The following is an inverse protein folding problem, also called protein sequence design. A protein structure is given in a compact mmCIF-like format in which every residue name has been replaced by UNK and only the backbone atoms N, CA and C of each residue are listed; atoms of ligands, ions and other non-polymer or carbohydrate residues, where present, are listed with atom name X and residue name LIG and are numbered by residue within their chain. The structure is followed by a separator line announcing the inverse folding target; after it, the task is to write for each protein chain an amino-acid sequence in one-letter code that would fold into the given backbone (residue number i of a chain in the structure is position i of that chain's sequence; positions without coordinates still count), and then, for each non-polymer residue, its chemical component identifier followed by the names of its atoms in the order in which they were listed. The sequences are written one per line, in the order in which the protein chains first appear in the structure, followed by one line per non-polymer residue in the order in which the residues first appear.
data_IF_552661464203
#
_entry.id   IF_552661464203
#
_cell.length_a   1.000
_cell.length_b   1.000
_cell.length_c   1.000
_cell.angle_alpha   90.00
_cell.angle_beta   90.00
_cell.angle_gamma   90.00
#
_symmetry.space_group_name_H-M   'P 1'
#
loop_
_entity.id
_entity.type
_entity.pdbx_description
1 polymer ?
#
# COMPACT_ATOMS: atom_id res chain seq x y z
N UNK A 1 3.49 6.64 -16.43
CA UNK A 1 2.30 6.95 -15.41
C UNK A 1 2.27 6.16 -14.54
N UNK A 2 2.80 6.71 -13.62
CA UNK A 2 3.41 5.00 -12.65
C UNK A 2 1.61 4.84 -11.43
N UNK A 3 1.41 3.91 -11.26
CA UNK A 3 0.35 3.22 -10.79
C UNK A 3 1.26 2.32 -9.33
N UNK A 4 0.84 3.07 -8.06
CA UNK A 4 1.29 2.27 -6.86
C UNK A 4 -0.16 1.93 -6.11
N UNK A 5 -0.20 0.07 -6.06
CA UNK A 5 -1.35 -0.64 -5.58
C UNK A 5 -0.44 -1.21 -4.86
N UNK A 6 -1.56 -0.97 -3.30
CA UNK A 6 -1.01 -2.03 -2.18
C UNK A 6 -2.29 -2.99 -1.94
N UNK A 7 -2.36 -4.30 -1.59
CA UNK A 7 -2.98 -5.00 -1.47
C UNK A 7 -2.41 -5.25 0.26
N UNK A 8 -3.18 -5.00 1.37
CA UNK A 8 -3.37 -4.54 2.96
C UNK A 8 -4.29 -5.66 3.29
N UNK A 9 -3.89 -6.35 4.96
CA UNK A 9 -5.33 -7.23 5.43
C UNK A 9 -5.47 -6.29 6.18
N UNK A 10 -7.13 -6.13 6.06
CA UNK A 10 -7.62 -5.06 6.96
C UNK A 10 -7.63 -4.92 8.78
N UNK A 11 -6.28 -6.11 9.37
CA UNK A 11 -6.30 -6.22 10.32
C UNK A 11 -5.54 -5.25 10.76
N UNK A 12 -4.78 -5.03 10.21
CA UNK A 12 -3.72 -3.71 10.34
C UNK A 12 -4.30 -2.28 10.04
N UNK A 13 -5.40 -2.37 9.75
CA UNK A 13 -5.73 -1.04 8.99
C UNK A 13 -4.74 0.20 9.23
N UNK A 14 -5.32 0.54 10.59
CA UNK A 14 -4.91 1.72 11.50
C UNK A 14 -3.40 2.02 11.94
N UNK A 15 -2.76 0.67 12.04
CA UNK A 15 -1.09 0.99 12.20
C UNK A 15 -0.74 1.09 10.90
N UNK A 16 -1.10 0.69 9.94
CA UNK A 16 -0.58 0.11 8.13
C UNK A 16 -0.54 2.09 7.53
N UNK A 17 -1.08 2.62 8.16
CA UNK A 17 -1.14 4.20 7.95
C UNK A 17 -0.96 4.60 5.90
N UNK A 18 -2.10 3.60 5.44
CA UNK A 18 -1.58 3.88 4.34
C UNK A 18 -2.00 5.06 3.33
N UNK A 19 -2.94 5.88 3.97
CA UNK A 19 -2.38 7.57 3.81
C UNK A 19 -1.08 8.39 4.09
N UNK A 20 -0.66 7.55 5.05
CA UNK A 20 1.11 8.32 5.20
C UNK A 20 1.98 7.60 4.26
N UNK A 21 2.19 6.27 3.96
CA UNK A 21 2.46 5.60 2.75
C UNK A 21 2.51 6.18 1.64
N UNK A 22 1.28 6.53 1.45
CA UNK A 22 0.75 7.05 -0.18
C UNK A 22 1.50 8.50 -0.43
N UNK A 23 1.67 9.57 0.61
CA UNK A 23 2.12 10.81 0.83
C UNK A 23 3.46 10.50 0.09
N UNK A 24 4.58 9.74 0.88
CA UNK A 24 6.10 9.52 1.27
C UNK A 24 6.25 8.69 -0.27
N UNK A 25 5.33 8.16 -1.12
CA UNK A 25 5.72 7.20 -1.77
C UNK A 25 5.46 8.00 -3.19
N UNK A 26 4.56 8.94 -3.26
CA UNK A 26 4.26 9.99 -4.18
C UNK A 26 5.31 11.10 -3.97
N UNK A 27 5.57 11.85 -3.02
CA UNK A 27 6.94 12.50 -2.99
C UNK A 27 8.02 11.66 -3.59
N UNK A 28 8.47 10.43 -2.73
CA UNK A 28 9.56 9.79 -3.84
C UNK A 28 9.71 9.58 -5.28
N UNK A 29 8.66 8.95 -5.56
CA UNK A 29 8.78 8.80 -7.17
C UNK A 29 8.10 10.38 -8.28
N UNK A 30 7.53 11.26 -7.69
CA UNK A 30 7.97 12.51 -7.85
C UNK A 30 9.53 13.25 -7.62
N UNK A 31 10.14 12.91 -6.91
CA UNK A 31 11.40 13.25 -6.47
C UNK A 31 12.94 12.20 -7.51
N UNK A 32 12.04 11.23 -8.22
CA UNK A 32 12.95 10.70 -9.00
C UNK A 32 13.40 11.39 -9.82
N UNK A 33 12.37 12.68 -10.71
CA UNK A 33 12.45 13.08 -11.87
C UNK A 33 12.24 12.26 -12.76
N UNK A 34 11.69 11.10 -12.82
CA UNK A 34 11.68 9.90 -13.90
C UNK A 34 10.14 10.11 -14.28
N UNK A 35 8.83 10.38 -12.96
CA UNK A 35 7.48 10.46 -13.05
C UNK A 35 7.46 11.66 -12.83
N UNK A 36 6.17 12.34 -13.99
CA UNK A 36 5.55 13.42 -13.49
C UNK A 36 4.45 13.33 -12.73
N UNK A 37 4.48 14.58 -11.89
CA UNK A 37 3.76 14.35 -10.68
C UNK A 37 2.11 14.31 -10.71
N UNK A 38 1.24 14.77 -12.03
CA UNK A 38 0.46 14.57 -12.44
C UNK A 38 -0.10 13.59 -12.68
N UNK A 39 0.53 12.40 -13.02
CA UNK A 39 0.53 10.70 -13.17
C UNK A 39 0.97 10.04 -12.35
N UNK A 40 1.08 9.92 -10.77
CA UNK A 40 1.05 9.29 -9.90
C UNK A 40 0.45 9.23 -8.88
N UNK A 41 -0.49 7.72 -8.98
CA UNK A 41 -1.85 7.64 -8.78
C UNK A 41 -1.44 6.50 -8.15
N UNK A 42 -1.64 6.75 -6.44
CA UNK A 42 -1.34 5.55 -5.01
C UNK A 42 -2.99 5.39 -4.50
N UNK A 43 -3.06 3.91 -4.22
CA UNK A 43 -4.68 3.23 -4.28
C UNK A 43 -4.00 1.93 -2.96
N UNK A 44 -5.55 1.39 -2.47
CA UNK A 44 -5.25 0.07 -1.92
C UNK A 44 -6.65 -0.42 -2.26
N UNK A 45 -6.25 -1.58 -2.07
CA UNK A 45 -7.54 -3.13 -1.78
C UNK A 45 -7.32 -3.13 -0.45
N UNK A 46 -8.38 -3.40 0.19
CA UNK A 46 -8.29 -3.81 1.48
C UNK A 46 -8.93 -5.56 1.50
N UNK A 47 -8.42 -6.32 1.66
CA UNK A 47 -8.48 -7.84 2.06
C UNK A 47 -9.40 -8.13 3.72
N UNK A 48 -10.23 -8.36 3.25
CA UNK A 48 -11.03 -8.83 4.55
C UNK A 48 -11.43 -10.25 4.36
N UNK A 49 -10.92 -11.16 3.57
CA UNK A 49 -10.62 -12.58 3.47
C UNK A 49 -9.15 -12.79 2.54
N UNK A 50 -8.59 -13.96 3.38
CA UNK A 50 -7.06 -13.98 2.98
C UNK A 50 -6.98 -15.06 4.10
N UNK A 51 -5.65 -15.83 4.15
CA UNK A 51 -4.99 -16.87 5.01
C UNK A 51 -3.72 -16.53 4.73
N UNK A 52 -2.73 -16.75 6.09
CA UNK A 52 -1.27 -16.10 5.21
C UNK A 52 -0.79 -17.55 6.48
N UNK A 53 0.22 -18.46 5.79
CA UNK A 53 0.91 -19.39 6.27
C UNK A 53 -0.28 -19.92 6.62
N UNK A 54 -0.04 -20.87 7.87
CA UNK A 54 -0.91 -22.14 8.32
C UNK A 54 -2.04 -21.38 9.15
N UNK A 55 -2.00 -20.34 9.56
CA UNK A 55 -3.56 -19.50 9.81
C UNK A 55 -3.74 -19.83 11.28
N UNK A 56 -2.89 -20.18 11.91
CA UNK A 56 -2.72 -20.34 13.30
C UNK A 56 -2.17 -19.02 14.26
N UNK A 57 -1.84 -17.63 13.84
CA UNK A 57 -1.46 -16.28 14.44
C UNK A 57 -2.20 -15.44 13.91
N UNK A 58 -2.54 -14.55 14.81
CA UNK A 58 -2.82 -13.09 14.40
C UNK A 58 -1.46 -12.61 12.91
N UNK A 59 -1.68 -12.77 11.49
CA UNK A 59 -0.62 -12.81 11.04
C UNK A 59 -1.21 -11.44 9.92
N UNK A 60 -0.64 -10.34 9.65
CA UNK A 60 -1.19 -9.23 8.48
C UNK A 60 0.26 -9.16 7.20
N UNK A 61 -0.02 -8.74 6.30
CA UNK A 61 0.56 -8.43 5.18
C UNK A 61 0.04 -7.24 4.24
N UNK A 62 1.00 -7.21 3.71
CA UNK A 62 1.08 -5.74 2.73
C UNK A 62 1.71 -6.24 1.60
N UNK A 63 1.21 -6.51 0.29
CA UNK A 63 1.86 -6.50 -1.09
C UNK A 63 2.14 -4.72 -1.81
N UNK A 64 2.71 -4.41 -2.61
CA UNK A 64 3.28 -3.37 -3.29
C UNK A 64 3.41 -3.31 -4.17
#
# INVERSE_FOLDING_TARGET
MPHFIAECTENIREQADLPGLFSKVNEALAASGIFPIGGIRSRAHWLDTWQMADGKHDYAFVHM
#
